data_IF_109170269049
#
_entry.id   IF_109170269049
#
_cell.length_a   1.000
_cell.length_b   1.000
_cell.length_c   1.000
_cell.angle_alpha   90.00
_cell.angle_beta   90.00
_cell.angle_gamma   90.00
#
_symmetry.space_group_name_H-M   'P 1'
#
loop_
_entity.id
_entity.type
_entity.pdbx_description
1 polymer ?
#
# COMPACT_ATOMS: atom_id res chain seq x y z
N UNK A 1 52.60 4.56 -60.10
CA UNK A 1 52.57 5.63 -60.23
C UNK A 1 51.92 6.72 -61.18
N UNK A 2 51.05 7.82 -60.79
CA UNK A 2 50.81 8.30 -60.24
C UNK A 2 48.98 8.93 -59.63
N UNK A 3 48.76 9.39 -58.61
CA UNK A 3 47.22 9.62 -58.60
C UNK A 3 47.12 11.20 -59.02
N UNK A 4 45.56 11.72 -59.17
CA UNK A 4 45.78 13.07 -58.94
C UNK A 4 44.51 13.34 -57.38
N UNK A 5 44.91 13.50 -56.79
CA UNK A 5 43.81 13.94 -55.51
C UNK A 5 42.93 15.09 -56.04
N UNK A 6 41.56 15.75 -56.08
CA UNK A 6 40.95 16.62 -55.44
C UNK A 6 40.08 16.85 -54.67
N UNK A 7 39.90 17.80 -54.44
CA UNK A 7 39.97 18.44 -52.81
C UNK A 7 39.13 18.44 -51.66
N UNK A 8 39.03 18.60 -50.95
CA UNK A 8 38.30 19.01 -49.66
C UNK A 8 37.35 20.23 -50.09
N UNK A 9 36.48 20.05 -49.85
CA UNK A 9 35.02 20.96 -49.72
C UNK A 9 34.51 20.31 -49.04
N UNK A 10 34.62 21.63 -47.67
CA UNK A 10 33.29 21.62 -46.29
C UNK A 10 32.14 21.78 -47.27
N UNK A 11 31.57 20.84 -46.18
CA UNK A 11 29.88 20.94 -46.24
C UNK A 11 29.59 21.33 -44.79
N UNK A 12 29.42 22.07 -43.97
CA UNK A 12 29.23 22.72 -42.92
C UNK A 12 27.63 22.54 -43.36
N UNK A 13 27.21 21.44 -42.82
CA UNK A 13 25.76 21.50 -42.56
C UNK A 13 25.17 21.49 -41.19
N UNK A 14 24.53 22.15 -40.81
CA UNK A 14 23.76 22.63 -39.96
C UNK A 14 22.70 21.67 -39.52
N UNK A 15 23.08 20.59 -38.28
CA UNK A 15 21.54 19.88 -37.94
C UNK A 15 21.19 20.71 -36.65
N UNK A 16 20.10 21.48 -37.03
CA UNK A 16 18.98 21.74 -36.32
C UNK A 16 18.89 20.99 -35.22
N UNK A 17 18.46 21.08 -33.75
CA UNK A 17 18.03 21.10 -33.02
C UNK A 17 16.39 20.09 -32.79
N UNK A 18 16.93 18.60 -32.13
CA UNK A 18 15.66 17.87 -32.09
C UNK A 18 16.18 17.22 -30.60
N UNK A 19 15.75 18.41 -29.72
CA UNK A 19 15.66 17.71 -28.35
C UNK A 19 14.29 17.06 -28.36
N UNK A 20 14.07 15.86 -28.01
CA UNK A 20 13.00 15.49 -27.62
C UNK A 20 12.58 15.84 -25.96
N UNK A 21 11.44 16.90 -26.54
CA UNK A 21 10.94 17.59 -24.91
C UNK A 21 10.52 16.60 -24.36
N UNK A 22 11.22 15.46 -23.39
CA UNK A 22 10.54 14.53 -22.24
C UNK A 22 9.71 15.19 -21.25
N UNK A 23 8.71 15.86 -22.23
CA UNK A 23 8.01 16.45 -21.15
C UNK A 23 6.97 15.42 -20.81
N UNK A 24 7.10 14.79 -20.06
CA UNK A 24 6.53 13.56 -19.11
C UNK A 24 4.97 14.10 -18.87
N UNK A 25 4.51 14.07 -19.80
CA UNK A 25 3.27 14.30 -19.51
C UNK A 25 2.55 13.34 -18.64
N UNK A 26 2.20 13.60 -17.25
CA UNK A 26 1.64 12.96 -16.49
C UNK A 26 -0.09 13.28 -17.28
N UNK A 27 -0.80 12.51 -17.70
CA UNK A 27 -1.62 12.49 -18.18
C UNK A 27 -2.35 11.66 -16.82
N UNK A 28 -3.03 12.81 -16.52
CA UNK A 28 -3.82 12.31 -14.98
C UNK A 28 -5.21 11.82 -15.71
N UNK A 29 -5.12 10.67 -16.21
CA UNK A 29 -6.51 9.36 -16.65
C UNK A 29 -7.50 10.12 -15.73
N UNK A 30 -8.57 10.66 -16.54
CA UNK A 30 -9.75 11.31 -15.84
C UNK A 30 -10.31 10.27 -15.29
N UNK A 31 -10.06 9.16 -14.58
CA UNK A 31 -10.86 8.32 -13.73
C UNK A 31 -12.63 8.69 -13.80
N UNK A 32 -13.64 8.49 -14.26
CA UNK A 32 -14.83 8.70 -13.35
C UNK A 32 -14.89 7.85 -11.93
N UNK A 33 -14.57 9.03 -10.58
CA UNK A 33 -14.81 8.32 -9.50
C UNK A 33 -16.37 7.74 -9.42
N UNK A 34 -16.39 6.85 -8.79
CA UNK A 34 -17.66 6.06 -8.12
C UNK A 34 -18.56 7.43 -7.80
N UNK A 35 -19.81 7.16 -7.84
CA UNK A 35 -20.43 8.18 -7.35
C UNK A 35 -21.10 7.65 -5.63
N UNK A 36 -21.34 8.10 -5.13
CA UNK A 36 -21.16 7.82 -3.08
C UNK A 36 -22.67 7.01 -3.54
N UNK A 37 -23.34 7.67 -3.43
CA UNK A 37 -24.63 6.36 -3.83
C UNK A 37 -24.10 4.67 -4.26
N UNK A 38 -23.37 4.84 -5.41
CA UNK A 38 -23.43 3.30 -5.80
C UNK A 38 -22.36 2.04 -4.89
N UNK A 39 -22.22 3.23 -3.70
CA UNK A 39 -20.77 2.43 -2.74
C UNK A 39 -21.39 1.25 -2.56
N UNK A 40 -21.08 0.29 -2.21
CA UNK A 40 -21.97 -0.95 -1.34
C UNK A 40 -21.79 -0.96 0.15
N UNK A 41 -23.07 -0.22 1.11
CA UNK A 41 -22.88 -0.50 2.41
C UNK A 41 -22.70 -1.39 2.88
N UNK A 42 -21.37 -1.11 3.73
CA UNK A 42 -20.49 -1.95 4.74
C UNK A 42 -21.66 -3.10 5.53
N UNK A 43 -21.48 -4.01 5.29
CA UNK A 43 -22.50 -5.32 5.88
C UNK A 43 -21.74 -5.75 7.45
N UNK A 44 -20.69 -5.58 7.31
CA UNK A 44 -19.35 -6.17 8.66
C UNK A 44 -19.39 -5.15 9.50
N UNK A 45 -19.25 -5.05 10.89
CA UNK A 45 -18.96 -4.35 11.93
C UNK A 45 -17.12 -4.75 11.97
N UNK A 46 -16.92 -3.81 12.37
CA UNK A 46 -15.15 -4.48 13.14
C UNK A 46 -15.26 -5.04 14.23
N UNK A 47 -16.03 -4.97 15.04
CA UNK A 47 -16.51 -5.42 16.63
C UNK A 47 -16.40 -7.34 16.23
N UNK A 48 -17.02 -7.48 15.00
CA UNK A 48 -16.81 -8.99 14.85
C UNK A 48 -16.35 -9.46 14.30
N UNK A 49 -14.78 -8.63 13.58
CA UNK A 49 -13.65 -9.56 13.53
C UNK A 49 -12.57 -9.14 14.16
N UNK A 50 -13.12 -8.14 15.47
CA UNK A 50 -11.74 -8.17 16.12
C UNK A 50 -12.05 -9.28 17.19
N UNK A 51 -12.58 -10.49 17.15
CA UNK A 51 -12.64 -11.91 17.84
C UNK A 51 -10.86 -12.76 17.81
N UNK A 52 -10.43 -12.31 18.27
CA UNK A 52 -8.96 -12.36 17.84
C UNK A 52 -8.53 -12.55 19.58
N UNK A 53 -7.58 -13.40 19.67
CA UNK A 53 -6.87 -13.75 20.52
C UNK A 53 -5.34 -13.60 20.16
N UNK A 54 -4.12 -13.09 21.10
CA UNK A 54 -2.61 -12.61 20.59
C UNK A 54 -2.36 -13.90 21.77
N UNK A 55 -1.51 -15.37 21.16
CA UNK A 55 -1.04 -16.04 22.08
C UNK A 55 0.56 -16.47 22.13
N UNK A 56 1.05 -16.46 22.80
CA UNK A 56 2.60 -16.72 22.97
C UNK A 56 3.16 -18.33 22.39
N UNK A 57 3.71 -18.36 21.06
CA UNK A 57 3.91 -19.79 20.87
C UNK A 57 5.34 -19.63 20.62
N UNK A 58 5.88 -20.72 21.77
CA UNK A 58 7.41 -21.37 21.07
C UNK A 58 7.27 -21.91 20.17
N UNK A 59 8.87 -21.68 19.62
CA UNK A 59 9.24 -21.91 17.96
C UNK A 59 10.87 -22.56 18.41
N UNK A 60 11.35 -22.73 17.40
CA UNK A 60 12.67 -23.55 17.55
C UNK A 60 13.56 -22.40 17.89
N UNK A 61 13.63 -21.20 17.72
CA UNK A 61 14.60 -19.85 18.19
C UNK A 61 13.94 -18.99 18.85
N UNK A 62 12.94 -19.04 20.06
CA UNK A 62 12.67 -18.38 20.48
C UNK A 62 10.62 -18.44 20.71
N UNK A 63 10.06 -17.31 21.19
CA UNK A 63 8.88 -16.95 21.14
C UNK A 63 7.89 -16.31 20.09
N UNK A 64 7.14 -16.22 19.39
CA UNK A 64 6.53 -15.71 18.72
C UNK A 64 4.58 -15.44 19.23
N UNK A 65 4.38 -13.89 19.01
CA UNK A 65 2.90 -13.85 18.65
C UNK A 65 2.39 -14.64 17.94
N UNK A 66 0.86 -15.19 17.67
CA UNK A 66 0.14 -15.89 17.39
C UNK A 66 -1.50 -15.39 17.43
N UNK A 67 -2.16 -14.76 16.38
CA UNK A 67 -3.50 -14.64 16.49
C UNK A 67 -4.27 -16.19 16.19
N UNK A 68 -4.76 -15.97 17.62
CA UNK A 68 -6.12 -17.23 17.45
C UNK A 68 -7.67 -16.46 17.53
N UNK A 69 -7.98 -16.94 16.19
CA UNK A 69 -9.31 -16.48 15.65
C UNK A 69 -10.20 -17.16 16.61
N UNK A 70 -11.19 -16.45 17.10
CA UNK A 70 -12.67 -16.76 17.86
C UNK A 70 -13.51 -17.73 16.52
N UNK A 71 -14.85 -17.75 17.37
CA UNK A 71 -15.72 -18.42 16.90
C UNK A 71 -16.40 -17.59 15.43
N UNK A 72 -16.35 -16.17 15.48
CA UNK A 72 -17.40 -15.51 14.61
C UNK A 72 -16.61 -15.16 13.92
N UNK A 73 -15.02 -15.07 13.71
CA UNK A 73 -14.05 -14.89 12.34
C UNK A 73 -13.67 -16.27 12.01
N UNK A 74 -13.58 -17.76 12.46
CA UNK A 74 -13.78 -18.75 11.93
C UNK A 74 -15.30 -19.39 11.50
N UNK A 75 -16.36 -18.69 11.64
CA UNK A 75 -17.64 -18.72 10.46
C UNK A 75 -17.63 -18.00 9.55
N UNK A 76 -16.94 -16.78 8.83
CA UNK A 76 -17.02 -15.47 8.16
C UNK A 76 -15.76 -16.34 7.01
N UNK A 77 -15.18 -17.42 7.54
CA UNK A 77 -14.42 -18.07 6.19
C UNK A 77 -14.95 -18.32 5.09
N UNK A 78 -14.52 -17.87 3.72
CA UNK A 78 -15.13 -18.41 2.73
C UNK A 78 -16.70 -17.53 2.41
N UNK A 79 -16.86 -16.61 3.00
CA UNK A 79 -17.97 -15.65 2.86
C UNK A 79 -17.46 -14.48 2.08
N UNK A 80 -18.41 -14.23 1.59
CA UNK A 80 -18.42 -12.50 1.08
C UNK A 80 -19.26 -11.49 1.94
N UNK A 81 -17.84 -10.50 1.97
CA UNK A 81 -17.94 -9.68 2.95
C UNK A 81 -18.24 -8.30 2.84
N UNK A 82 -18.71 -7.17 2.95
CA UNK A 82 -18.73 -6.25 2.29
C UNK A 82 -18.24 -5.09 3.86
N UNK A 83 -16.33 -4.83 3.66
CA UNK A 83 -15.98 -4.15 5.45
C UNK A 83 -15.80 -3.00 4.72
N UNK A 84 -16.11 -1.56 5.01
CA UNK A 84 -15.84 -0.67 5.41
C UNK A 84 -14.44 -0.17 5.93
N UNK A 85 -13.66 0.66 5.01
CA UNK A 85 -12.40 1.38 6.30
C UNK A 85 -11.41 1.91 5.30
N UNK A 86 -10.46 1.66 5.76
CA UNK A 86 -9.12 2.74 5.45
C UNK A 86 -8.14 1.87 4.87
N UNK A 87 -7.39 1.90 3.04
CA UNK A 87 -6.67 1.28 2.88
C UNK A 87 -4.93 2.00 3.11
N UNK A 88 -4.26 0.82 3.29
CA UNK A 88 -3.09 1.03 4.04
C UNK A 88 -2.37 0.53 2.54
N UNK A 89 -1.65 1.24 1.54
CA UNK A 89 -0.78 0.32 0.52
C UNK A 89 0.30 -0.69 1.16
N UNK A 90 0.76 -1.51 0.74
CA UNK A 90 2.44 -2.17 0.77
C UNK A 90 3.30 -2.07 0.30
N UNK A 91 3.03 -1.53 -0.93
CA UNK A 91 3.65 -1.11 -2.56
C UNK A 91 3.59 -0.02 -2.58
N UNK A 92 4.61 0.50 -3.06
CA UNK A 92 4.98 1.89 -3.65
C UNK A 92 4.59 2.12 -4.85
N UNK A 93 3.32 1.79 -5.45
CA UNK A 93 3.26 1.76 -7.13
C UNK A 93 1.67 2.11 -7.33
N UNK A 94 1.83 3.11 -8.56
CA UNK A 94 0.09 3.47 -9.22
C UNK A 94 -0.85 2.65 -8.50
N UNK A 95 -0.72 1.45 -8.62
CA UNK A 95 -1.40 0.25 -8.74
C UNK A 95 -1.41 -0.70 -7.76
N UNK A 96 -1.53 -1.23 -6.33
CA UNK A 96 -1.18 -1.86 -5.36
C UNK A 96 -2.02 -2.95 -5.22
N UNK A 97 -1.77 -4.26 -5.08
CA UNK A 97 -2.88 -5.28 -4.93
C UNK A 97 -2.22 -5.87 -3.51
N UNK A 98 -1.84 -5.59 -3.07
CA UNK A 98 -1.15 -5.64 -1.47
C UNK A 98 -1.24 -4.40 -0.29
N UNK A 99 -2.56 -4.80 0.22
CA UNK A 99 -2.98 -3.48 1.16
C UNK A 99 -3.63 -3.94 2.44
N UNK A 100 -3.26 -3.11 3.49
CA UNK A 100 -3.63 -3.47 4.77
C UNK A 100 -5.14 -3.00 5.23
N UNK A 101 -6.30 -3.11 5.69
CA UNK A 101 -7.37 -2.59 6.07
C UNK A 101 -7.40 -2.41 7.38
N UNK A 102 -7.71 -0.79 7.35
CA UNK A 102 -7.90 -0.43 8.91
C UNK A 102 -9.14 0.16 9.05
N UNK A 103 -9.81 0.10 10.27
CA UNK A 103 -10.93 0.92 10.86
C UNK A 103 -11.06 2.36 10.80
N UNK A 104 -9.90 2.08 11.49
CA UNK A 104 -8.82 3.91 11.50
C UNK A 104 -7.88 4.54 10.87
N UNK A 105 -8.23 5.98 10.39
CA UNK A 105 -7.91 6.84 9.40
C UNK A 105 -6.17 6.43 9.30
N UNK A 106 -5.47 5.99 9.04
CA UNK A 106 -3.86 6.21 9.66
C UNK A 106 -3.53 7.89 9.75
N UNK A 107 -3.65 8.14 10.50
CA UNK A 107 -2.65 9.16 11.65
C UNK A 107 -0.87 9.47 10.73
N UNK A 108 -0.75 8.54 10.86
CA UNK A 108 0.94 8.39 10.65
C UNK A 108 1.14 7.09 9.52
N UNK A 109 1.49 7.95 7.97
CA UNK A 109 1.68 6.63 6.93
C UNK A 109 2.91 5.71 6.98
N UNK A 110 3.42 5.92 7.91
CA UNK A 110 4.94 5.59 8.50
C UNK A 110 5.23 4.32 9.57
N UNK A 111 3.80 4.32 10.29
CA UNK A 111 3.66 3.82 12.16
C UNK A 111 3.23 2.33 11.18
N UNK A 112 3.46 1.38 12.15
CA UNK A 112 3.31 0.21 12.02
C UNK A 112 2.02 0.16 12.35
N UNK A 113 1.30 -0.37 11.36
CA UNK A 113 -0.46 -0.83 11.44
C UNK A 113 -0.51 -1.47 12.90
N UNK A 114 -1.51 -1.22 13.61
CA UNK A 114 -2.07 -2.31 14.92
C UNK A 114 -2.37 -3.79 14.38
N UNK A 115 -1.79 -4.92 15.26
CA UNK A 115 -1.93 -5.94 15.10
C UNK A 115 -3.21 -6.51 14.91
N UNK A 116 -3.67 -7.76 14.43
CA UNK A 116 -4.70 -8.34 14.13
C UNK A 116 -5.72 -7.92 15.18
N UNK A 117 -5.19 -8.36 16.50
CA UNK A 117 -5.75 -8.40 17.79
C UNK A 117 -6.10 -7.17 18.55
N UNK A 118 -5.46 -5.51 17.95
CA UNK A 118 -5.44 -4.85 18.57
C UNK A 118 -6.73 -3.79 17.70
N UNK A 119 -7.85 -4.16 17.03
CA UNK A 119 -9.18 -3.85 16.76
C UNK A 119 -10.10 -3.26 17.34
N UNK A 120 -10.16 -3.68 18.67
CA UNK A 120 -10.87 -3.60 19.79
C UNK A 120 -10.26 -2.63 20.58
N UNK A 121 -10.77 -1.64 20.99
CA UNK A 121 -10.45 -0.76 22.09
C UNK A 121 -9.82 -0.64 23.17
N UNK A 122 -8.86 -0.86 22.98
CA UNK A 122 -7.72 -1.45 24.33
C UNK A 122 -6.99 0.21 25.00
N UNK A 123 -8.19 0.59 25.97
CA UNK A 123 -7.77 2.09 26.69
C UNK A 123 -5.54 1.89 26.76
N UNK A 124 -5.35 2.34 26.23
CA UNK A 124 -3.45 3.01 26.43
C UNK A 124 -3.83 3.70 27.58
N UNK A 125 -3.67 2.73 29.20
CA UNK A 125 -3.16 2.95 30.26
C UNK A 125 -1.91 3.13 30.01
N UNK A 126 -1.24 4.56 30.19
CA UNK A 126 0.11 4.37 30.00
C UNK A 126 0.68 4.72 32.14
N UNK A 127 1.71 3.40 31.48
CA UNK A 127 2.32 3.28 33.17
C UNK A 127 3.70 2.21 32.80
N UNK A 128 4.92 3.25 32.88
CA UNK A 128 5.96 2.25 32.89
C UNK A 128 7.49 3.18 32.21
N UNK A 129 7.76 4.62 32.80
CA UNK A 129 8.86 4.94 32.73
C UNK A 129 10.15 3.69 33.31
N UNK A 130 10.90 3.67 32.05
CA UNK A 130 11.77 2.57 32.78
C UNK A 130 13.44 3.29 31.77
N UNK A 131 14.21 4.21 32.18
CA UNK A 131 15.52 4.63 31.80
C UNK A 131 15.90 3.54 31.79
N UNK A 132 17.02 3.23 31.04
CA UNK A 132 18.13 2.88 30.78
C UNK A 132 18.94 3.33 29.96
#
# INVERSE_FOLDING_TARGET
MPLPHRPVLLLAALLPVLMPSSALALRLEKGTAPKVQDIPRATLGWDRIADVKEVEVKVKNGTRLRAIFGPNVQHMAGQSLTLGGYIIPLEQTERSTHFLLSALAPSCPFCPPPGAADGGGGTHDGAGHRQL
#
